data_IF_764593564705
#
_entry.id   IF_764593564705
#
_cell.length_a   1.000
_cell.length_b   1.000
_cell.length_c   1.000
_cell.angle_alpha   90.00
_cell.angle_beta   90.00
_cell.angle_gamma   90.00
#
_symmetry.space_group_name_H-M   'P 1'
#
loop_
_entity.id
_entity.type
_entity.pdbx_description
1 polymer ?
#
# COMPACT_ATOMS: atom_id res chain seq x y z
N UNK A 1 -11.46 -1.56 11.21
CA UNK A 1 -11.17 -0.93 9.98
C UNK A 1 -11.56 -1.63 8.17
N UNK A 2 -11.75 -1.31 7.36
CA UNK A 2 -12.13 -1.90 6.30
C UNK A 2 -10.26 -2.39 5.73
N UNK A 3 -10.68 -3.73 5.04
CA UNK A 3 -9.79 -4.25 4.31
C UNK A 3 -10.02 -3.61 3.06
N UNK A 4 -8.95 -2.98 1.95
CA UNK A 4 -9.33 -3.30 0.86
C UNK A 4 -7.81 -4.34 -0.10
N UNK A 5 -8.85 -4.85 -0.96
CA UNK A 5 -8.24 -6.07 -1.66
C UNK A 5 -7.91 -5.39 -3.09
N UNK A 6 -6.47 -5.66 -3.22
CA UNK A 6 -6.07 -5.21 -5.02
C UNK A 6 -5.46 -6.58 -5.54
N UNK A 7 -6.71 -7.64 -6.58
CA UNK A 7 -6.86 -8.20 -7.35
C UNK A 7 -6.01 -7.99 -8.68
N UNK A 8 -4.61 -8.98 -8.81
CA UNK A 8 -4.18 -8.86 -10.11
C UNK A 8 -3.46 -8.02 -10.92
N UNK A 9 -2.56 -7.08 -9.85
CA UNK A 9 -1.89 -5.95 -9.44
C UNK A 9 -0.82 -6.17 -11.02
N UNK A 10 -0.08 -5.36 -11.88
CA UNK A 10 0.78 -5.31 -12.42
C UNK A 10 2.04 -4.93 -11.86
N UNK A 11 2.85 -4.37 -12.40
CA UNK A 11 4.06 -3.69 -11.75
C UNK A 11 3.25 -2.55 -10.48
N UNK A 12 3.95 -2.97 -9.16
CA UNK A 12 4.09 -1.57 -8.41
C UNK A 12 4.47 -0.58 -8.19
N UNK A 13 4.27 0.80 -8.14
CA UNK A 13 5.07 1.89 -7.76
C UNK A 13 6.25 1.74 -7.37
N UNK A 14 7.67 2.38 -7.52
CA UNK A 14 8.23 2.63 -6.32
C UNK A 14 8.00 3.25 -5.07
N UNK A 15 8.30 2.40 -3.67
CA UNK A 15 7.33 2.74 -2.91
C UNK A 15 7.24 4.28 -2.05
N UNK A 16 8.40 4.82 -2.35
CA UNK A 16 8.57 6.01 -1.73
C UNK A 16 7.38 7.08 -2.61
N UNK A 17 6.82 6.57 -3.57
CA UNK A 17 5.68 7.09 -4.66
C UNK A 17 4.30 7.14 -3.70
N UNK A 18 4.40 5.87 -3.29
CA UNK A 18 3.14 5.17 -2.31
C UNK A 18 3.36 6.50 -1.16
N UNK A 19 3.83 6.42 -0.56
CA UNK A 19 4.19 7.47 0.82
C UNK A 19 4.24 9.05 0.41
N UNK A 20 4.74 9.62 -0.75
CA UNK A 20 4.45 10.68 -1.22
C UNK A 20 2.97 11.03 -1.69
N UNK A 21 2.55 10.24 -2.32
CA UNK A 21 1.05 10.17 -2.50
C UNK A 21 0.49 10.56 -1.23
N UNK A 22 0.30 9.57 0.05
CA UNK A 22 -0.41 10.22 0.86
C UNK A 22 0.00 11.08 1.99
N UNK A 23 0.93 11.25 1.84
CA UNK A 23 1.43 12.52 2.96
C UNK A 23 1.94 13.78 2.55
N UNK A 24 2.52 13.31 0.91
CA UNK A 24 3.02 14.99 0.33
C UNK A 24 4.55 14.54 -0.20
N UNK A 25 5.16 15.17 -0.61
CA UNK A 25 6.18 14.84 -1.61
C UNK A 25 7.51 14.88 -0.06
N UNK A 26 8.25 14.36 -0.08
CA UNK A 26 9.67 13.89 0.88
C UNK A 26 9.00 14.26 2.22
N UNK A 27 8.18 13.21 2.30
CA UNK A 27 7.66 12.91 3.46
C UNK A 27 8.65 12.45 4.26
N UNK A 28 8.57 12.27 5.90
CA UNK A 28 9.61 11.56 6.53
C UNK A 28 8.62 9.93 7.21
N UNK A 29 9.77 9.00 6.61
CA UNK A 29 8.49 8.29 7.27
C UNK A 29 9.99 6.76 7.58
N UNK A 30 9.57 6.21 8.59
CA UNK A 30 9.67 4.46 8.20
C UNK A 30 9.27 3.65 7.39
N UNK A 31 10.00 2.86 6.64
CA UNK A 31 9.55 1.78 5.98
C UNK A 31 10.32 0.27 6.16
N UNK A 32 9.26 -0.38 5.67
CA UNK A 32 9.99 -1.63 5.81
C UNK A 32 9.32 -2.75 4.97
N UNK A 33 9.29 -3.98 4.46
CA UNK A 33 9.02 -4.45 3.07
C UNK A 33 10.05 -5.73 2.54
N UNK A 34 9.40 -6.00 1.73
CA UNK A 34 10.50 -6.92 0.67
C UNK A 34 10.97 -6.44 -0.65
N UNK A 35 10.65 -5.15 -0.61
CA UNK A 35 11.24 -4.03 -1.87
C UNK A 35 13.31 -4.80 -1.97
N UNK A 36 13.38 -5.10 -3.04
CA UNK A 36 14.93 -5.07 -3.22
C UNK A 36 15.62 -3.84 -3.58
N UNK A 37 14.95 -2.70 -4.17
CA UNK A 37 15.98 -1.49 -4.16
C UNK A 37 14.62 -0.45 -4.06
N UNK A 38 14.64 0.73 -4.25
CA UNK A 38 13.70 1.97 -4.42
C UNK A 38 12.68 1.71 -5.73
N UNK A 39 13.78 1.49 -6.50
CA UNK A 39 12.83 1.64 -7.71
C UNK A 39 11.94 -0.22 -8.26
N UNK A 40 12.31 -1.19 -6.90
CA UNK A 40 11.53 -2.14 -7.56
C UNK A 40 10.29 -2.22 -7.59
N UNK A 41 9.59 -2.70 -8.70
CA UNK A 41 8.51 -3.05 -9.27
C UNK A 41 7.72 -4.66 -8.38
N UNK A 42 8.17 -5.01 -8.04
CA UNK A 42 8.32 -6.40 -7.71
C UNK A 42 7.79 -6.88 -5.75
N UNK A 43 8.12 -6.03 -5.35
CA UNK A 43 7.51 -6.10 -3.96
C UNK A 43 5.67 -6.30 -3.52
N UNK A 44 5.86 -6.85 -2.57
CA UNK A 44 4.48 -7.66 -2.27
C UNK A 44 4.03 -6.78 -1.16
N UNK A 45 4.91 -6.85 -0.33
CA UNK A 45 5.09 -6.38 1.31
C UNK A 45 5.59 -5.00 1.14
N UNK A 46 4.82 -4.45 2.00
CA UNK A 46 5.21 -2.59 2.44
C UNK A 46 4.25 -2.36 3.64
N UNK A 47 5.57 -1.72 4.39
CA UNK A 47 5.07 -1.04 5.64
C UNK A 47 5.29 0.51 5.56
N UNK A 48 4.61 1.28 5.76
CA UNK A 48 4.53 2.99 5.71
C UNK A 48 4.55 3.16 7.04
N UNK A 49 5.32 4.31 7.61
CA UNK A 49 4.82 4.65 8.98
C UNK A 49 5.07 6.48 8.64
N UNK A 50 4.48 7.46 8.92
CA UNK A 50 4.67 8.74 9.01
C UNK A 50 5.36 9.02 10.77
N UNK A 51 6.65 9.68 10.18
CA UNK A 51 7.39 9.76 11.55
C UNK A 51 6.67 11.19 12.26
N UNK A 52 6.68 11.94 11.79
CA UNK A 52 5.28 13.00 12.45
C UNK A 52 4.34 12.92 13.40
N UNK A 53 3.75 11.24 12.95
CA UNK A 53 2.36 11.12 13.39
C UNK A 53 2.36 9.42 13.34
N UNK A 54 3.00 8.77 14.15
CA UNK A 54 3.34 7.50 14.49
C UNK A 54 1.58 6.98 14.29
N UNK A 55 0.51 7.21 14.35
CA UNK A 55 -0.66 6.53 14.08
C UNK A 55 -1.33 6.74 13.04
N UNK A 56 -0.47 7.61 11.73
CA UNK A 56 -0.75 7.20 10.14
C UNK A 56 0.50 6.09 9.79
N UNK A 57 -0.16 5.18 10.08
CA UNK A 57 0.28 3.55 9.27
C UNK A 57 0.10 3.19 8.41
N UNK A 58 0.85 2.87 7.14
CA UNK A 58 -0.07 2.07 6.17
C UNK A 58 0.72 0.21 6.27
N UNK A 59 -0.02 -0.49 5.58
CA UNK A 59 0.79 -1.72 5.42
C UNK A 59 0.13 -2.77 4.08
N UNK A 60 0.81 -3.55 3.65
CA UNK A 60 0.09 -4.18 2.29
C UNK A 60 1.14 -5.68 2.29
N UNK A 61 -0.10 -6.19 2.42
CA UNK A 61 0.46 -7.76 2.58
C UNK A 61 -0.13 -8.79 1.48
N UNK A 62 0.95 -9.62 1.02
CA UNK A 62 0.13 -10.63 -0.20
C UNK A 62 -0.54 -11.39 0.95
N UNK A 63 -1.98 -11.69 0.01
CA UNK A 63 -2.99 -12.81 0.82
C UNK A 63 -2.82 -13.76 0.03
N UNK A 64 -2.49 -13.85 -1.12
CA UNK A 64 -2.21 -14.92 -2.36
C UNK A 64 -1.35 -14.18 -3.08
N UNK A 65 0.57 -15.12 -3.66
CA UNK A 65 1.37 -14.81 -4.66
C UNK A 65 0.59 -15.02 -5.91
N UNK A 66 -0.37 -15.91 -6.24
CA UNK A 66 -0.30 -16.94 -7.62
C UNK A 66 -1.67 -17.23 -7.57
N UNK A 67 -3.12 -15.98 -7.93
CA UNK A 67 -2.72 -15.12 -8.37
C UNK A 67 -2.84 -13.96 -7.42
N UNK A 68 -1.88 -12.97 -7.59
CA UNK A 68 -1.52 -11.81 -6.43
C UNK A 68 -2.44 -11.14 -6.08
N UNK A 69 -2.69 -11.08 -5.33
CA UNK A 69 -3.77 -10.36 -4.28
C UNK A 69 -3.35 -9.51 -2.93
N UNK A 70 -3.27 -8.24 -2.98
CA UNK A 70 -2.60 -7.57 -1.58
C UNK A 70 -3.67 -7.27 -1.65
N UNK A 71 -3.37 -7.24 0.38
CA UNK A 71 -4.41 -6.83 1.35
C UNK A 71 -3.96 -5.29 1.91
N UNK A 72 -4.62 -4.32 1.80
CA UNK A 72 -4.30 -2.78 1.95
C UNK A 72 -4.65 -2.56 3.06
N UNK A 73 -4.27 -2.31 4.36
CA UNK A 73 -4.75 -2.29 5.77
C UNK A 73 -3.38 -0.82 6.28
N UNK A 74 -5.06 0.00 7.20
CA UNK A 74 -4.23 0.96 7.72
C UNK A 74 -4.73 1.25 8.76
N UNK A 75 -3.87 1.99 9.67
CA UNK A 75 -4.64 2.20 11.34
C UNK A 75 -5.66 3.39 10.72
N UNK A 76 -5.93 4.22 10.05
CA UNK A 76 -6.85 4.79 9.56
C UNK A 76 -7.53 4.61 8.24
N UNK A 77 -8.90 4.66 8.16
CA UNK A 77 -10.28 4.28 6.97
C UNK A 77 -9.34 4.78 5.80
N UNK A 78 -9.51 6.49 5.58
CA UNK A 78 -9.33 7.08 4.75
C UNK A 78 -7.85 7.30 4.34
N UNK A 79 -7.20 6.86 5.25
CA UNK A 79 -5.53 6.11 4.59
C UNK A 79 -5.67 4.95 3.82
N UNK A 80 -6.22 3.80 4.49
CA UNK A 80 -6.46 3.05 3.85
C UNK A 80 -6.51 2.96 2.29
N UNK A 81 -7.98 4.01 2.10
CA UNK A 81 -8.90 3.96 0.87
C UNK A 81 -7.86 4.45 0.02
N UNK A 82 -7.19 5.94 0.59
CA UNK A 82 -6.33 6.44 -0.58
C UNK A 82 -5.09 5.78 -1.06
N UNK A 83 -4.79 4.74 -0.42
CA UNK A 83 -3.64 3.69 -0.90
C UNK A 83 -4.25 2.96 -1.55
N UNK A 84 -5.06 2.53 -1.48
CA UNK A 84 -5.81 1.66 -2.47
C UNK A 84 -6.05 2.12 -3.95
N UNK A 85 -6.56 3.32 -3.72
CA UNK A 85 -7.27 3.97 -4.94
C UNK A 85 -5.65 4.41 -5.51
N UNK A 86 -4.68 4.83 -5.03
CA UNK A 86 -3.78 4.96 -5.93
C UNK A 86 -3.17 3.69 -6.12
N UNK A 87 -2.45 2.98 -5.32
CA UNK A 87 -2.01 1.74 -6.08
C UNK A 87 -3.33 0.95 -7.26
N UNK A 88 -4.12 0.98 -7.41
CA UNK A 88 -4.95 0.73 -8.56
C UNK A 88 -4.71 1.59 -9.59
N UNK A 89 -4.84 2.39 -9.56
CA UNK A 89 -4.80 3.60 -10.85
C UNK A 89 -3.44 3.65 -11.40
N UNK A 90 -2.58 3.04 -10.75
CA UNK A 90 -1.15 3.08 -11.31
C UNK A 90 -0.49 1.46 -11.60
N UNK A 91 -1.07 0.60 -10.97
CA UNK A 91 -1.02 -1.33 -11.52
C UNK A 91 -2.16 -1.72 -11.81
N UNK A 92 -2.68 -0.82 -12.14
CA UNK A 92 -4.39 -1.55 -12.82
C UNK A 92 -4.88 -2.66 -11.78
N UNK A 93 -5.22 -3.66 -12.43
CA UNK A 93 -6.07 -4.42 -11.41
C UNK A 93 -7.86 -3.89 -10.78
N UNK A 94 -8.57 -5.38 -10.37
CA UNK A 94 -9.94 -5.06 -9.39
C UNK A 94 -9.32 -4.44 -7.81
N UNK A 95 -10.16 -3.45 -7.11
CA UNK A 95 -10.25 -3.24 -6.36
C UNK A 95 -11.94 -3.81 -5.74
N UNK A 96 -11.60 -4.22 -4.33
CA UNK A 96 -12.53 -5.14 -3.25
C UNK A 96 -12.41 -4.49 -2.32
N UNK A 97 -13.68 -3.83 -1.45
CA UNK A 97 -13.56 -3.23 -0.58
C UNK A 97 -14.21 -4.46 0.49
N UNK A 98 -13.21 -5.34 1.34
CA UNK A 98 -13.62 -6.04 2.30
C UNK A 98 -13.91 -5.38 3.29
N UNK A 99 -15.47 -5.09 3.61
CA UNK A 99 -16.19 -5.04 5.29
C UNK A 99 -15.54 -5.77 6.18
N UNK A 100 -14.66 -5.24 6.81
CA UNK A 100 -13.76 -5.51 8.24
C UNK A 100 -15.09 -6.22 9.28
N UNK A 101 -15.24 -7.71 10.08
CA UNK A 101 -15.92 -7.77 10.73
C UNK A 101 -15.69 -7.14 11.63
#
# INVERSE_FOLDING_TARGET
>A
MPTFLLHAPGPRPAFPLVAEHLWGPKCNIDSDGNSRSVADEQWTELTLILRADRQQRLDIDPLTEVPLVLAIHSSQAGLGRKAAEFLQAHCGGTLELQAGR
#
